data_IF_096480559422
#
_entry.id   IF_096480559422
#
_cell.length_a   1.000
_cell.length_b   1.000
_cell.length_c   1.000
_cell.angle_alpha   90.00
_cell.angle_beta   90.00
_cell.angle_gamma   90.00
#
_symmetry.space_group_name_H-M   'P 1'
#
loop_
_entity.id
_entity.type
_entity.pdbx_description
1 polymer ?
#
# COMPACT_ATOMS: atom_id res chain seq x y z
N UNK A 1 5.36 18.91 11.99
CA UNK A 1 5.65 18.07 11.50
C UNK A 1 4.74 16.64 12.46
N UNK A 2 3.49 16.21 11.79
CA UNK A 2 3.09 15.01 11.79
C UNK A 2 3.97 14.02 12.30
N UNK A 3 3.90 13.22 13.42
CA UNK A 3 4.93 12.17 13.51
C UNK A 3 4.23 11.09 12.97
N UNK A 4 4.34 10.49 11.99
CA UNK A 4 4.04 9.37 11.56
C UNK A 4 3.82 8.02 11.91
N UNK A 5 2.90 7.66 12.51
CA UNK A 5 2.74 6.57 13.00
C UNK A 5 2.62 5.39 12.64
N UNK A 6 4.24 4.50 12.58
CA UNK A 6 4.01 3.00 11.93
C UNK A 6 2.95 2.38 12.52
N UNK A 7 2.43 1.89 11.24
CA UNK A 7 1.35 0.67 11.75
C UNK A 7 1.95 -0.67 11.83
N UNK A 8 1.69 -1.21 12.75
CA UNK A 8 1.97 -2.59 12.82
C UNK A 8 0.91 -3.66 12.21
N UNK A 9 1.57 -4.98 12.14
CA UNK A 9 0.34 -6.07 11.25
C UNK A 9 -1.07 -6.43 11.79
N UNK A 10 -1.24 -6.12 12.61
CA UNK A 10 -2.74 -6.54 13.46
C UNK A 10 -3.35 -5.36 13.24
N UNK A 11 -2.78 -4.36 13.89
CA UNK A 11 -3.64 -2.70 13.38
C UNK A 11 -3.93 -2.76 11.31
N UNK A 12 -2.63 -3.03 11.15
CA UNK A 12 -2.78 -3.13 9.07
C UNK A 12 -3.92 -4.15 8.61
N UNK A 13 -4.09 -5.10 9.54
CA UNK A 13 -4.97 -6.01 8.95
C UNK A 13 -6.59 -6.00 9.86
N UNK A 14 -6.71 -5.17 10.52
CA UNK A 14 -8.01 -5.05 11.03
C UNK A 14 -8.53 -3.84 10.38
N UNK A 15 -7.50 -2.57 9.86
CA UNK A 15 -7.67 -1.95 8.55
C UNK A 15 -8.35 -2.22 7.37
N UNK A 16 -7.52 -3.17 6.83
CA UNK A 16 -7.63 -3.71 5.62
C UNK A 16 -9.18 -4.39 5.85
N UNK A 17 -9.20 -5.20 6.62
CA UNK A 17 -10.87 -5.65 7.00
C UNK A 17 -12.08 -4.80 6.76
N UNK A 18 -11.59 -3.81 7.27
CA UNK A 18 -12.91 -2.50 7.56
C UNK A 18 -12.58 -1.88 5.81
N UNK A 19 -11.58 -1.48 4.86
CA UNK A 19 -11.75 -1.32 4.15
C UNK A 19 -12.52 -2.12 3.22
N UNK A 20 -12.17 -3.74 2.79
CA UNK A 20 -12.87 -4.35 1.91
C UNK A 20 -14.59 -4.54 2.27
N UNK A 21 -14.89 -4.27 4.15
CA UNK A 21 -16.17 -4.36 3.81
C UNK A 21 -16.74 -2.88 3.16
N UNK A 22 -16.50 -2.07 2.66
CA UNK A 22 -16.69 -1.17 2.29
C UNK A 22 -17.55 -1.43 0.37
N UNK A 23 -18.66 -0.92 0.42
CA UNK A 23 -19.54 -1.79 -0.77
C UNK A 23 -19.77 -0.38 -1.61
N UNK A 24 -19.85 0.54 -0.99
CA UNK A 24 -20.40 2.25 -1.52
C UNK A 24 -19.18 1.97 -2.89
N UNK A 25 -20.25 2.93 -4.38
CA UNK A 25 -19.43 2.74 -5.37
C UNK A 25 -18.54 4.32 -5.13
N UNK A 26 -17.75 4.65 -5.68
CA UNK A 26 -16.37 5.90 -5.33
C UNK A 26 -15.66 5.01 -6.60
N UNK A 27 -14.85 6.73 -6.89
CA UNK A 27 -13.99 6.88 -7.95
C UNK A 27 -12.68 5.72 -7.52
N UNK A 28 -12.42 6.43 -6.27
CA UNK A 28 -11.35 5.35 -5.73
C UNK A 28 -10.96 4.09 -6.22
N UNK A 29 -11.61 3.55 -6.90
CA UNK A 29 -11.64 2.04 -6.98
C UNK A 29 -11.88 1.92 -8.17
N UNK A 30 -11.85 2.60 -9.47
CA UNK A 30 -12.38 2.36 -10.86
C UNK A 30 -11.02 2.02 -11.42
N UNK A 31 -10.02 2.40 -10.80
CA UNK A 31 -8.90 1.76 -11.65
C UNK A 31 -8.26 0.29 -10.98
N UNK A 32 -8.87 0.03 -10.46
CA UNK A 32 -9.26 -1.25 -9.80
C UNK A 32 -7.48 -1.52 -9.52
N UNK A 33 -6.92 -1.00 -8.53
CA UNK A 33 -5.22 -1.13 -7.95
C UNK A 33 -4.99 -2.46 -7.55
N UNK A 34 -5.51 -3.42 -7.66
CA UNK A 34 -5.22 -5.05 -7.18
C UNK A 34 -3.70 -5.29 -6.95
N UNK A 35 -2.61 -4.54 -8.07
CA UNK A 35 -1.35 -5.19 -7.85
C UNK A 35 -0.59 -3.94 -8.05
N UNK A 36 0.54 -3.41 -7.79
CA UNK A 36 1.22 -2.39 -8.25
C UNK A 36 1.04 -1.52 -9.04
N UNK A 37 0.76 -0.77 -9.27
CA UNK A 37 0.55 -0.02 -10.53
C UNK A 37 1.13 1.65 -10.59
N UNK A 38 1.19 2.14 -11.36
CA UNK A 38 1.41 3.86 -11.26
C UNK A 38 0.09 4.32 -10.86
N UNK A 39 0.28 5.65 -10.58
CA UNK A 39 -1.22 6.35 -9.82
C UNK A 39 -1.58 6.81 -11.15
N UNK A 40 -3.23 6.55 -11.85
CA UNK A 40 -3.70 6.88 -12.36
C UNK A 40 -3.97 8.34 -11.87
N UNK A 41 -4.19 9.23 -13.50
CA UNK A 41 -4.08 10.82 -13.44
C UNK A 41 -5.61 11.25 -13.14
N UNK A 42 -6.25 10.01 -13.17
CA UNK A 42 -7.79 9.93 -12.76
C UNK A 42 -7.99 9.83 -11.19
N UNK A 43 -7.36 9.36 -10.54
CA UNK A 43 -7.08 9.37 -9.06
C UNK A 43 -6.31 10.88 -8.59
N UNK A 44 -7.25 11.84 -7.98
CA UNK A 44 -7.03 13.28 -7.55
C UNK A 44 -5.95 12.68 -6.15
N UNK A 45 -5.37 13.51 -5.76
CA UNK A 45 -4.37 13.24 -4.73
C UNK A 45 -4.89 13.61 -3.08
N UNK A 46 -6.14 14.92 -3.34
CA UNK A 46 -6.73 15.35 -2.35
C UNK A 46 -7.97 14.33 -2.20
N UNK A 47 -8.28 13.29 -2.51
CA UNK A 47 -9.40 12.14 -2.66
C UNK A 47 -8.48 11.49 -1.73
N UNK A 48 -7.32 11.42 -1.47
CA UNK A 48 -6.57 10.52 -0.03
C UNK A 48 -5.77 11.64 1.04
N UNK A 49 -6.26 10.82 2.14
CA UNK A 49 -5.43 11.23 3.19
C UNK A 49 -4.01 9.86 3.74
N UNK A 50 -3.16 10.63 3.99
CA UNK A 50 -2.67 9.45 4.91
C UNK A 50 -2.73 9.25 6.04
N UNK A 51 -3.05 8.11 6.41
CA UNK A 51 -3.28 7.49 7.68
C UNK A 51 -2.17 6.97 8.66
N UNK A 52 -1.28 6.66 8.12
CA UNK A 52 0.43 6.14 9.09
C UNK A 52 1.62 5.29 7.72
N UNK A 53 1.87 4.57 8.56
CA UNK A 53 3.10 4.26 7.17
C UNK A 53 3.43 2.96 7.70
N UNK A 54 3.59 2.00 6.55
CA UNK A 54 4.68 1.03 6.78
C UNK A 54 6.24 0.77 6.95
N UNK A 55 6.77 1.98 6.95
CA UNK A 55 8.30 2.19 7.47
C UNK A 55 8.37 2.36 8.67
N UNK A 56 8.74 1.15 9.09
CA UNK A 56 9.14 0.57 11.01
C UNK A 56 10.10 1.57 11.45
N UNK A 57 10.65 2.17 10.54
CA UNK A 57 12.04 3.13 11.23
C UNK A 57 12.21 4.16 9.81
N UNK A 58 12.04 5.14 10.08
CA UNK A 58 12.67 6.22 8.82
C UNK A 58 14.58 6.57 8.63
N UNK A 59 15.06 6.26 9.61
CA UNK A 59 16.14 5.97 9.65
C UNK A 59 17.06 4.64 9.01
N UNK A 60 16.94 3.67 8.93
CA UNK A 60 17.51 2.32 8.60
C UNK A 60 16.79 2.58 7.29
N UNK A 61 18.00 1.85 6.38
CA UNK A 61 17.88 1.90 4.88
C UNK A 61 16.87 0.56 4.48
N UNK A 62 15.81 0.87 3.77
CA UNK A 62 14.77 -0.33 3.50
C UNK A 62 15.35 -1.68 2.63
N UNK A 63 14.97 -2.64 3.08
CA UNK A 63 15.77 -3.83 2.29
C UNK A 63 14.50 -3.63 0.79
N UNK A 64 15.15 -4.14 -0.23
CA UNK A 64 14.87 -4.34 -1.26
C UNK A 64 14.35 -5.78 -1.74
N UNK A 65 13.91 -6.94 -0.88
CA UNK A 65 13.75 -8.14 -1.02
C UNK A 65 12.36 -8.19 -0.87
N UNK A 66 11.97 -8.97 -2.37
CA UNK A 66 10.65 -8.73 -2.59
C UNK A 66 9.67 -9.99 -1.74
N UNK A 67 8.80 -10.58 -1.78
CA UNK A 67 8.20 -11.53 -0.97
C UNK A 67 6.87 -11.90 -2.15
N UNK A 68 7.58 -13.57 -2.28
CA UNK A 68 6.76 -13.73 -3.51
C UNK A 68 7.17 -15.77 -3.18
N UNK A 69 6.32 -16.29 -2.42
CA UNK A 69 6.73 -17.65 -2.13
C UNK A 69 6.55 -18.57 -3.21
N UNK A 70 4.98 -17.86 -4.11
CA UNK A 70 4.56 -18.83 -5.02
C UNK A 70 4.84 -18.33 -6.44
N UNK A 71 5.60 -17.50 -6.78
CA UNK A 71 6.59 -16.63 -7.81
C UNK A 71 5.83 -15.64 -8.37
N UNK A 72 5.19 -15.11 -8.00
CA UNK A 72 4.09 -14.02 -7.84
C UNK A 72 5.02 -12.93 -8.29
N UNK A 73 4.66 -11.90 -9.46
CA UNK A 73 5.79 -10.44 -9.47
C UNK A 73 4.76 -9.12 -8.68
N UNK A 74 5.31 -8.26 -8.62
CA UNK A 74 4.78 -6.94 -8.29
C UNK A 74 3.42 -6.55 -8.68
N UNK A 75 3.22 -6.87 -10.25
CA UNK A 75 2.25 -6.52 -11.20
C UNK A 75 1.03 -7.47 -11.42
N UNK A 76 1.52 -8.78 -10.49
CA UNK A 76 0.43 -10.03 -9.93
C UNK A 76 -0.73 -9.66 -9.08
N UNK A 77 -1.82 -9.15 -9.57
CA UNK A 77 -3.19 -9.17 -8.67
C UNK A 77 -3.22 -9.85 -7.21
N UNK A 78 -2.69 -11.00 -7.16
CA UNK A 78 -2.55 -11.80 -6.10
C UNK A 78 -1.37 -12.32 -5.21
N UNK A 79 -0.51 -11.46 -5.67
CA UNK A 79 1.21 -11.11 -4.79
C UNK A 79 0.60 -10.44 -3.37
N UNK A 80 1.38 -11.04 -2.31
CA UNK A 80 1.14 -10.89 -1.13
C UNK A 80 1.50 -9.66 -1.21
N UNK A 81 1.07 -9.08 0.35
CA UNK A 81 1.53 -7.75 0.73
C UNK A 81 1.98 -8.02 2.27
N UNK A 82 3.55 -7.98 2.35
CA UNK A 82 4.27 -8.53 3.45
C UNK A 82 5.15 -7.35 3.65
N UNK A 83 4.63 -7.11 5.34
CA UNK A 83 4.83 -4.95 4.77
C UNK A 83 6.40 -5.13 5.52
N UNK A 84 7.01 -5.89 5.93
CA UNK A 84 8.51 -6.34 5.82
C UNK A 84 9.25 -5.79 4.54
N UNK A 85 8.93 -6.42 3.65
CA UNK A 85 9.51 -6.56 1.89
C UNK A 85 8.92 -5.04 1.35
N UNK A 86 9.78 -4.85 0.31
CA UNK A 86 9.64 -4.50 -0.57
C UNK A 86 8.33 -4.90 -1.67
N UNK A 87 7.66 -3.83 -2.26
CA UNK A 87 7.60 -2.42 -1.99
C UNK A 87 6.84 -1.87 -0.71
N UNK A 88 6.41 -3.02 0.08
CA UNK A 88 5.65 -2.40 1.47
C UNK A 88 6.09 -1.57 2.52
N UNK A 89 7.18 -2.38 2.40
CA UNK A 89 8.08 -1.48 4.10
C UNK A 89 8.58 0.27 3.31
N UNK A 90 7.92 0.27 2.38
CA UNK A 90 8.35 2.05 2.00
C UNK A 90 7.10 2.25 1.89
N UNK A 91 5.95 1.78 2.23
CA UNK A 91 5.03 2.45 1.94
C UNK A 91 4.26 2.99 3.20
N UNK A 92 3.00 4.22 2.39
CA UNK A 92 2.29 5.07 3.39
C UNK A 92 0.81 4.08 3.27
N UNK A 93 0.02 4.29 4.20
CA UNK A 93 -1.03 3.74 4.39
C UNK A 93 -2.21 4.51 3.91
N UNK A 94 -3.11 5.31 2.72
CA UNK A 94 -3.64 5.92 2.52
C UNK A 94 -5.47 5.68 2.79
N UNK A 95 -5.75 6.46 3.24
CA UNK A 95 -7.59 6.41 2.89
C UNK A 95 -7.65 7.13 2.10
N UNK A 96 -8.98 6.86 1.84
CA UNK A 96 -9.98 7.87 0.98
C UNK A 96 -10.91 8.56 1.39
N UNK A 97 -10.75 9.91 1.73
CA UNK A 97 -11.89 10.75 2.36
C UNK A 97 -13.30 10.25 1.93
N UNK A 98 -13.61 10.13 0.90
CA UNK A 98 -15.11 10.07 -0.05
C UNK A 98 -15.48 8.49 0.25
N UNK A 99 -15.14 7.30 0.67
CA UNK A 99 -15.58 5.88 1.00
C UNK A 99 -14.74 5.13 1.71
N UNK A 100 -13.79 6.02 2.52
CA UNK A 100 -13.07 5.06 3.65
C UNK A 100 -12.14 3.98 2.89
N UNK A 101 -11.63 3.81 1.88
CA UNK A 101 -11.14 2.19 1.47
C UNK A 101 -9.67 2.48 1.56
N UNK A 102 -8.81 1.50 1.89
CA UNK A 102 -7.62 1.97 1.83
C UNK A 102 -6.42 1.70 0.76
N UNK A 103 -5.22 2.41 0.79
CA UNK A 103 -4.35 1.85 -0.36
C UNK A 103 -3.02 2.37 0.22
N UNK A 104 -1.72 1.21 -0.26
CA UNK A 104 -0.63 1.91 -0.23
C UNK A 104 -0.35 2.70 -1.41
N UNK A 105 0.82 3.32 -1.05
CA UNK A 105 1.45 4.07 -1.58
C UNK A 105 2.92 4.52 -1.28
N UNK A 106 3.92 4.41 -2.41
CA UNK A 106 5.16 4.37 -2.89
C UNK A 106 5.65 5.44 -3.63
N UNK A 107 6.56 5.83 -3.67
CA UNK A 107 7.32 6.49 -4.82
C UNK A 107 8.65 5.85 -5.48
N UNK A 108 8.56 5.31 -6.67
CA UNK A 108 9.49 4.41 -6.94
C UNK A 108 11.07 5.31 -7.67
N UNK A 109 12.00 5.05 -7.01
CA UNK A 109 12.66 6.09 -7.58
C UNK A 109 14.04 5.23 -8.86
N UNK A 110 13.83 5.57 -9.90
CA UNK A 110 15.21 5.61 -10.78
C UNK A 110 16.46 6.40 -10.90
N UNK A 111 17.35 5.94 -11.33
CA UNK A 111 18.24 6.77 -11.98
C UNK A 111 17.75 8.19 -12.52
N UNK A 112 17.03 7.96 -13.12
CA UNK A 112 16.50 9.50 -13.74
C UNK A 112 14.92 10.13 -14.02
N UNK A 113 14.22 8.87 -13.13
CA UNK A 113 12.62 8.84 -13.20
C UNK A 113 12.45 9.03 -11.28
N UNK A 114 11.32 9.22 -10.98
CA UNK A 114 10.52 9.25 -9.65
C UNK A 114 8.80 8.96 -10.08
N UNK A 115 8.35 7.57 -9.67
CA UNK A 115 7.27 7.28 -10.16
C UNK A 115 6.34 6.97 -8.44
N UNK A 116 5.17 7.58 -8.58
CA UNK A 116 3.85 7.15 -7.69
C UNK A 116 3.66 5.76 -7.74
N UNK A 117 3.82 4.90 -6.89
CA UNK A 117 2.91 3.52 -7.26
C UNK A 117 1.60 3.29 -6.27
N UNK A 118 0.70 2.91 -6.43
CA UNK A 118 -0.74 2.61 -5.60
C UNK A 118 -0.74 1.18 -5.81
N UNK A 119 -1.38 0.33 -4.87
CA UNK A 119 -2.18 -0.48 -4.91
C UNK A 119 -3.25 -0.84 -3.70
N UNK A 120 -4.62 -1.62 -3.43
CA UNK A 120 -5.37 -1.62 -2.69
C UNK A 120 -5.04 -2.42 -1.56
N UNK A 121 -5.61 -2.21 -0.24
CA UNK A 121 -5.01 -2.98 0.32
C UNK A 121 -5.94 -4.02 1.39
N UNK A 122 -5.76 -4.85 0.32
CA UNK A 122 -6.35 -6.59 0.12
C UNK A 122 -6.20 -7.12 1.51
N UNK A 123 -7.19 -7.50 2.44
CA UNK A 123 -7.27 -8.70 3.40
C UNK A 123 -6.22 -9.60 3.26
N UNK A 124 -6.88 -10.42 2.61
CA UNK A 124 -6.55 -11.62 2.05
C UNK A 124 -5.18 -11.47 1.94
N UNK A 125 -4.54 -10.93 0.81
CA UNK A 125 -3.16 -10.40 0.37
C UNK A 125 -2.59 -10.80 1.67
N UNK A 126 -2.19 -9.84 2.82
CA UNK A 126 -1.57 -10.16 3.98
C UNK A 126 -0.98 -11.06 4.23
N UNK A 127 0.21 -10.93 4.98
CA UNK A 127 1.15 -12.11 5.12
C UNK A 127 2.32 -11.07 5.96
N UNK A 128 2.40 -11.86 7.32
CA UNK A 128 2.93 -11.65 8.34
C UNK A 128 4.46 -12.12 8.35
N UNK A 129 5.08 -12.38 7.32
CA UNK A 129 6.85 -12.66 6.84
C UNK A 129 7.62 -12.03 8.29
N UNK A 130 8.55 -12.90 8.32
CA UNK A 130 9.31 -12.94 9.58
C UNK A 130 10.58 -12.38 8.02
N UNK A 131 11.67 -11.43 7.69
CA UNK A 131 13.09 -11.37 7.55
C UNK A 131 13.87 -12.08 8.10
#
# INVERSE_FOLDING_TARGET
MNERMAIDFATLKQMAEQSAAVTQSCSCNDAQAWSWQQMPLTLELDQFEETGTLVENPYDEPTFEEYHPAGTRLQSDDAPIAPRYYPANLSQVLRCVKCSRLYLRYTEGGGYFTEVRIRALQPQLLVDAAL
#
